data_IF_623732563076
#
_entry.id   IF_623732563076
#
_cell.length_a   1.000
_cell.length_b   1.000
_cell.length_c   1.000
_cell.angle_alpha   90.00
_cell.angle_beta   90.00
_cell.angle_gamma   90.00
#
_symmetry.space_group_name_H-M   'P 1'
#
loop_
_entity.id
_entity.type
_entity.pdbx_description
1 polymer ?
#
# COMPACT_ATOMS: atom_id res chain seq x y z
N UNK A 1 10.97 -17.43 -20.83
CA UNK A 1 10.33 -16.53 -20.09
C UNK A 1 9.66 -15.86 -20.97
N UNK A 2 8.06 -16.46 -20.67
CA UNK A 2 6.67 -16.01 -21.56
C UNK A 2 6.38 -14.38 -20.93
N UNK A 3 6.27 -13.35 -21.88
CA UNK A 3 5.90 -11.68 -21.85
C UNK A 3 5.04 -12.04 -21.29
N UNK A 4 3.98 -13.00 -21.63
CA UNK A 4 2.66 -13.00 -20.91
C UNK A 4 2.81 -13.38 -19.41
N UNK A 5 3.66 -13.62 -18.39
CA UNK A 5 3.48 -14.21 -17.42
C UNK A 5 3.97 -12.64 -16.58
N UNK A 6 5.06 -12.10 -17.24
CA UNK A 6 5.73 -11.01 -16.65
C UNK A 6 4.28 -9.91 -16.97
N UNK A 7 3.57 -9.91 -17.87
CA UNK A 7 2.48 -8.64 -17.77
C UNK A 7 1.55 -9.19 -16.66
N UNK A 8 1.37 -10.53 -16.38
CA UNK A 8 0.50 -10.69 -15.48
C UNK A 8 0.50 -10.02 -14.35
N UNK A 9 2.07 -10.29 -14.24
CA UNK A 9 2.54 -9.99 -12.80
C UNK A 9 2.47 -8.67 -12.48
N UNK A 10 2.89 -7.42 -13.39
CA UNK A 10 3.01 -6.04 -13.21
C UNK A 10 1.29 -5.52 -13.01
N UNK A 11 0.70 -6.52 -13.79
CA UNK A 11 -0.82 -5.92 -13.63
C UNK A 11 -1.35 -6.54 -12.69
N UNK A 12 -1.02 -7.47 -11.52
CA UNK A 12 -1.44 -7.96 -10.58
C UNK A 12 -0.71 -6.83 -9.36
N UNK A 13 0.04 -6.31 -9.78
CA UNK A 13 0.84 -5.95 -8.86
C UNK A 13 0.75 -4.25 -8.85
N UNK A 14 -0.23 -3.64 -9.97
CA UNK A 14 -0.53 -2.59 -9.76
C UNK A 14 -2.18 -2.48 -9.70
N UNK A 15 -2.74 -3.11 -10.43
CA UNK A 15 -4.22 -3.20 -10.76
C UNK A 15 -4.87 -3.83 -9.52
N UNK A 16 -4.80 -4.56 -8.45
CA UNK A 16 -5.11 -5.02 -7.24
C UNK A 16 -4.74 -4.08 -5.94
N UNK A 17 -3.92 -3.57 -6.22
CA UNK A 17 -3.56 -2.24 -4.86
C UNK A 17 -4.69 -1.25 -5.23
N UNK A 18 -4.56 -0.37 -6.45
CA UNK A 18 -5.33 0.51 -6.86
C UNK A 18 -6.89 0.42 -6.89
N UNK A 19 -7.49 -0.78 -7.24
CA UNK A 19 -8.65 -1.58 -6.86
C UNK A 19 -8.94 -1.76 -5.65
N UNK A 20 -8.19 -2.41 -4.74
CA UNK A 20 -8.34 -2.18 -3.03
C UNK A 20 -8.86 -1.10 -2.64
N UNK A 21 -7.55 -0.15 -2.70
CA UNK A 21 -8.00 1.13 -2.11
C UNK A 21 -8.91 2.39 -3.03
N UNK A 22 -9.35 2.24 -3.82
CA UNK A 22 -10.95 2.66 -4.11
C UNK A 22 -12.31 1.91 -3.23
N UNK A 23 -11.80 0.99 -3.37
CA UNK A 23 -13.15 -0.46 -2.77
C UNK A 23 -13.22 -0.28 -1.70
N UNK A 24 -12.19 -0.28 -1.05
CA UNK A 24 -11.77 -0.50 0.76
C UNK A 24 -13.09 0.40 1.58
N UNK A 25 -13.51 1.96 1.05
CA UNK A 25 -14.95 2.36 1.88
C UNK A 25 -15.56 1.75 1.63
N UNK A 26 -16.27 0.89 0.08
CA UNK A 26 -17.02 0.55 0.03
C UNK A 26 -17.29 -0.93 0.53
N UNK A 27 -16.15 -1.62 0.94
CA UNK A 27 -15.74 -3.22 1.47
C UNK A 27 -16.37 -2.61 2.99
N UNK A 28 -15.87 -1.84 3.67
CA UNK A 28 -15.74 -1.07 5.33
C UNK A 28 -17.05 -0.69 5.39
N UNK A 29 -17.82 -0.17 4.67
CA UNK A 29 -19.20 0.27 4.94
C UNK A 29 -19.65 -1.74 4.65
N UNK A 30 -20.14 -2.38 4.07
CA UNK A 30 -20.79 -3.63 3.58
C UNK A 30 -20.49 -4.70 4.71
N UNK A 31 -19.13 -5.31 4.63
CA UNK A 31 -18.72 -6.18 5.18
C UNK A 31 -18.40 -6.32 6.79
N UNK A 32 -17.99 -5.02 7.05
CA UNK A 32 -17.04 -5.06 8.64
C UNK A 32 -18.31 -3.94 9.33
N UNK A 33 -19.42 -3.79 9.18
CA UNK A 33 -20.21 -2.68 10.00
C UNK A 33 -20.20 -3.16 11.56
N UNK A 34 -20.55 -4.75 11.45
CA UNK A 34 -20.74 -5.01 13.12
C UNK A 34 -19.54 -5.76 13.84
N UNK A 35 -18.41 -5.29 13.04
CA UNK A 35 -17.10 -5.85 13.39
C UNK A 35 -16.60 -5.02 14.42
N UNK A 36 -15.39 -5.25 15.46
CA UNK A 36 -14.81 -3.99 16.41
C UNK A 36 -13.89 -3.40 15.71
N UNK A 37 -13.69 -1.96 15.05
CA UNK A 37 -12.57 -1.86 14.38
C UNK A 37 -11.05 -2.14 14.70
N UNK A 38 -10.64 -2.66 15.89
CA UNK A 38 -9.84 -3.49 16.15
C UNK A 38 -9.52 -4.86 15.48
N UNK A 39 -10.43 -5.39 15.06
CA UNK A 39 -10.69 -6.69 14.72
C UNK A 39 -10.10 -6.77 13.09
N UNK A 40 -11.11 -5.51 12.59
CA UNK A 40 -11.28 -5.48 11.19
C UNK A 40 -9.61 -5.04 10.72
N UNK A 41 -9.23 -3.88 11.94
CA UNK A 41 -7.53 -3.58 11.88
C UNK A 41 -6.82 -4.73 11.44
N UNK A 42 -6.83 -5.84 12.58
CA UNK A 42 -5.70 -7.11 12.81
C UNK A 42 -6.34 -7.80 11.41
N UNK A 43 -7.41 -7.96 11.19
CA UNK A 43 -7.51 -9.11 9.75
C UNK A 43 -7.04 -8.33 8.62
N UNK A 44 -7.30 -6.68 8.49
CA UNK A 44 -6.54 -6.37 7.45
C UNK A 44 -5.18 -6.24 7.05
N UNK A 45 -4.26 -6.33 8.49
CA UNK A 45 -2.65 -6.66 8.80
C UNK A 45 -2.54 -7.84 7.94
N UNK A 46 -3.17 -9.16 8.56
CA UNK A 46 -2.94 -10.19 8.44
C UNK A 46 -3.24 -10.50 6.94
N UNK A 47 -3.95 -10.12 6.56
CA UNK A 47 -4.65 -10.41 5.17
C UNK A 47 -3.37 -9.79 3.91
N UNK A 48 -3.18 -8.80 4.13
CA UNK A 48 -2.09 -7.73 3.71
C UNK A 48 -0.60 -8.88 3.83
N UNK A 49 -0.24 -9.30 4.76
CA UNK A 49 0.96 -10.15 5.02
C UNK A 49 0.82 -11.62 4.38
N UNK A 50 -0.28 -12.15 3.85
CA UNK A 50 -0.94 -13.17 3.50
C UNK A 50 -0.58 -12.70 1.92
N UNK A 51 -0.99 -12.08 1.68
CA UNK A 51 -0.99 -11.15 0.33
C UNK A 51 0.14 -11.31 -0.34
N UNK A 52 0.94 -10.61 0.53
CA UNK A 52 2.79 -10.21 -0.26
C UNK A 52 3.51 -11.39 -0.17
N UNK A 53 3.06 -12.49 0.93
CA UNK A 53 3.79 -14.18 0.80
C UNK A 53 3.00 -14.63 -0.61
N UNK A 54 2.08 -14.15 -1.14
CA UNK A 54 1.49 -15.02 -1.86
C UNK A 54 1.78 -14.62 -3.38
N UNK A 55 2.08 -13.47 -3.08
CA UNK A 55 2.90 -12.72 -4.46
C UNK A 55 3.96 -12.92 -4.49
N UNK A 56 5.39 -12.80 -3.53
CA UNK A 56 6.29 -13.34 -3.16
C UNK A 56 6.67 -14.50 -3.79
N UNK A 57 5.73 -15.27 -3.47
CA UNK A 57 6.24 -16.71 -3.92
C UNK A 57 5.73 -17.24 -5.44
N UNK A 58 4.56 -16.64 -5.60
CA UNK A 58 4.44 -16.34 -7.40
C UNK A 58 5.14 -15.88 -7.97
N UNK A 59 6.28 -14.23 -7.89
CA UNK A 59 7.24 -13.91 -8.56
C UNK A 59 8.10 -15.05 -8.60
N UNK A 60 8.72 -15.21 -6.94
CA UNK A 60 10.27 -16.69 -7.04
C UNK A 60 9.90 -17.48 -7.99
N UNK A 61 8.30 -18.15 -8.05
CA UNK A 61 8.06 -19.30 -9.33
C UNK A 61 8.41 -19.11 -10.34
N UNK A 62 7.80 -17.96 -10.66
CA UNK A 62 7.95 -17.32 -12.33
C UNK A 62 9.54 -16.76 -13.29
N UNK A 63 10.15 -15.92 -11.97
CA UNK A 63 11.31 -15.27 -11.71
C UNK A 63 12.48 -16.51 -11.69
N UNK A 64 12.49 -17.28 -11.26
CA UNK A 64 13.58 -18.67 -10.99
C UNK A 64 14.54 -17.81 -9.74
N UNK A 65 14.10 -16.86 -9.03
CA UNK A 65 14.99 -15.61 -8.33
C UNK A 65 14.54 -16.69 -7.04
N UNK A 66 15.72 -16.74 -6.12
CA UNK A 66 15.48 -16.63 -4.67
C UNK A 66 14.61 -16.46 -3.96
N UNK A 67 13.49 -17.16 -2.73
CA UNK A 67 12.75 -16.69 -2.35
C UNK A 67 12.94 -15.45 -1.83
N UNK A 68 14.21 -15.27 -1.06
CA UNK A 68 14.78 -13.60 -0.31
C UNK A 68 14.75 -12.65 -1.44
N UNK A 69 15.50 -13.03 -2.80
CA UNK A 69 15.46 -12.02 -3.45
C UNK A 69 14.14 -11.32 -3.64
N UNK A 70 13.32 -12.22 -3.98
CA UNK A 70 12.03 -11.80 -4.39
C UNK A 70 11.35 -11.20 -3.59
N UNK A 71 11.48 -11.83 -2.30
CA UNK A 71 10.78 -11.00 -0.91
C UNK A 71 11.06 -9.84 -1.29
N UNK A 72 12.48 -9.49 -0.65
CA UNK A 72 12.37 -7.93 -0.77
C UNK A 72 12.49 -6.81 -1.96
N UNK A 73 12.06 -7.54 -3.36
CA UNK A 73 11.77 -6.87 -4.59
C UNK A 73 10.38 -6.34 -4.63
N UNK A 74 9.21 -7.64 -3.89
CA UNK A 74 8.31 -7.56 -4.06
C UNK A 74 7.45 -6.82 -2.75
N UNK A 75 8.68 -7.15 -1.75
CA UNK A 75 7.64 -5.82 -0.58
C UNK A 75 8.67 -4.68 -0.80
N UNK A 76 9.85 -4.06 -1.65
CA UNK A 76 10.47 -3.01 -1.70
C UNK A 76 9.04 -2.04 -2.49
N UNK A 77 8.78 -2.86 -3.44
CA UNK A 77 7.94 -2.59 -4.55
C UNK A 77 6.45 -2.28 -4.35
N UNK A 78 6.08 -2.38 -3.60
CA UNK A 78 4.74 -2.51 -2.86
C UNK A 78 5.07 -1.39 -1.53
N UNK A 79 5.61 -1.12 -1.11
CA UNK A 79 6.11 -0.16 0.11
C UNK A 79 5.91 1.39 -0.65
N UNK A 80 7.33 1.47 -1.87
CA UNK A 80 6.78 2.19 -2.92
C UNK A 80 5.31 2.73 -3.31
N UNK A 81 4.77 1.81 -2.95
CA UNK A 81 3.03 2.05 -4.22
C UNK A 81 2.80 3.00 -2.78
N UNK A 82 2.52 2.18 -2.21
CA UNK A 82 1.90 2.68 -0.75
C UNK A 82 2.31 4.15 -0.45
N UNK A 83 3.14 4.38 -0.68
CA UNK A 83 3.95 5.39 -0.01
C UNK A 83 3.43 6.29 -1.24
N UNK A 84 3.47 6.38 -2.91
CA UNK A 84 2.90 7.32 -3.83
C UNK A 84 1.87 7.19 -3.89
N UNK A 85 0.99 5.96 -3.27
CA UNK A 85 -0.36 6.35 -3.17
C UNK A 85 -1.36 7.48 -2.14
N UNK A 86 -0.35 6.99 -1.42
CA UNK A 86 -0.48 8.00 0.24
C UNK A 86 -0.02 9.65 -0.04
N UNK A 87 1.13 9.74 -0.71
CA UNK A 87 1.64 10.93 -1.50
C UNK A 87 0.47 11.67 -2.31
N UNK A 88 -0.05 11.12 -3.31
CA UNK A 88 -0.81 11.42 -4.07
C UNK A 88 -2.70 11.96 -3.18
N UNK A 89 -2.83 10.88 -2.48
CA UNK A 89 -3.95 11.07 -1.68
C UNK A 89 -4.08 12.96 -0.70
N UNK A 90 -2.56 12.78 -0.47
CA UNK A 90 -2.44 14.23 0.83
C UNK A 90 -2.18 15.05 -0.23
N UNK A 91 -1.81 15.12 -1.52
CA UNK A 91 -1.52 16.20 -2.78
C UNK A 91 -3.14 17.17 -3.05
N UNK A 92 -3.66 15.84 -3.49
CA UNK A 92 -5.27 15.87 -3.85
C UNK A 92 -6.51 16.34 -2.40
N UNK A 93 -6.11 16.11 -1.07
CA UNK A 93 -6.90 16.31 -0.23
C UNK A 93 -6.15 18.28 -0.01
N UNK A 94 -4.64 18.29 -0.43
CA UNK A 94 -4.42 19.97 -0.42
C UNK A 94 -4.96 20.51 -1.45
N UNK A 95 -4.80 20.11 -2.72
CA UNK A 95 -5.58 20.89 -4.01
C UNK A 95 -7.38 21.05 -3.24
N UNK A 96 -8.25 19.89 -2.78
CA UNK A 96 -9.54 21.08 -2.92
C UNK A 96 -9.74 21.07 -1.32
N UNK A 97 -8.41 21.44 -0.27
CA UNK A 97 -8.61 22.27 0.43
C UNK A 97 -8.43 24.01 0.21
N UNK A 98 -7.42 23.88 -0.95
CA UNK A 98 -7.06 25.47 -1.28
C UNK A 98 -8.17 26.15 -2.11
N UNK A 99 -9.07 25.25 -2.53
CA UNK A 99 -10.31 25.64 -3.65
C UNK A 99 -11.09 26.28 -2.25
N UNK A 100 -11.36 25.52 -0.99
CA UNK A 100 -12.23 25.59 0.32
C UNK A 100 -12.02 27.15 0.47
N UNK A 101 -10.57 27.12 0.46
CA UNK A 101 -9.46 28.81 1.07
C UNK A 101 -9.57 29.84 0.16
N UNK A 102 -10.34 29.64 -0.90
CA UNK A 102 -10.11 30.68 -2.41
C UNK A 102 -11.16 31.35 -2.11
N UNK A 103 -12.50 31.40 -1.17
CA UNK A 103 -13.48 32.20 -1.15
C UNK A 103 -13.74 33.02 0.04
N UNK A 104 -13.03 32.49 0.65
CA UNK A 104 -13.29 32.98 2.05
C UNK A 104 -11.75 33.63 2.78
N UNK A 105 -11.11 35.21 2.79
CA UNK A 105 -10.68 35.85 3.63
C UNK A 105 -9.09 35.89 3.45
N UNK A 106 -8.83 36.91 2.24
CA UNK A 106 -7.34 37.36 1.95
C UNK A 106 -6.41 37.54 3.35
N UNK A 107 -5.73 36.57 3.49
CA UNK A 107 -4.02 36.78 4.14
C UNK A 107 -3.60 35.26 4.17
N UNK A 108 -2.76 34.91 2.99
CA UNK A 108 -2.50 34.03 2.73
C UNK A 108 -1.25 33.77 3.56
N UNK A 109 -0.81 33.55 4.76
CA UNK A 109 0.18 32.69 5.28
C UNK A 109 0.26 31.21 5.05
N UNK A 110 1.50 30.98 4.29
CA UNK A 110 1.83 29.26 3.34
C UNK A 110 2.56 28.98 4.57
N UNK A 111 1.46 28.18 5.57
CA UNK A 111 1.96 27.16 6.37
C UNK A 111 2.59 26.23 5.37
N UNK A 112 3.53 25.73 5.47
CA UNK A 112 4.28 24.65 5.63
C UNK A 112 3.88 23.45 5.98
N UNK A 113 3.27 22.85 5.67
CA UNK A 113 2.48 21.50 6.16
C UNK A 113 3.74 20.23 5.44
N UNK A 114 4.32 19.92 6.55
CA UNK A 114 5.12 18.79 5.98
C UNK A 114 4.35 17.26 5.54
N UNK A 115 4.61 16.67 4.91
CA UNK A 115 4.08 15.96 4.20
C UNK A 115 3.67 14.58 5.59
N UNK A 116 1.84 14.32 6.05
CA UNK A 116 2.27 13.32 7.06
C UNK A 116 1.81 12.10 6.46
N UNK A 117 2.17 11.11 6.73
CA UNK A 117 2.08 9.68 6.14
C UNK A 117 1.16 9.37 7.06
N UNK A 118 0.05 9.16 6.89
CA UNK A 118 -1.30 8.35 7.38
C UNK A 118 -1.17 6.98 7.58
N UNK A 119 -0.53 6.74 8.64
CA UNK A 119 -0.40 5.20 9.22
C UNK A 119 -1.52 4.49 8.78
N UNK A 120 -1.55 3.81 7.63
CA UNK A 120 -3.07 2.75 7.79
C UNK A 120 -2.71 1.19 7.55
N UNK A 121 -3.35 0.24 8.07
CA UNK A 121 -3.21 -1.27 8.65
C UNK A 121 -2.66 -2.15 7.14
N UNK A 122 -2.87 -1.21 6.29
CA UNK A 122 -1.93 -1.81 5.14
C UNK A 122 -0.34 -1.34 5.10
N UNK A 123 -0.46 -0.13 5.46
CA UNK A 123 0.96 0.19 5.52
C UNK A 123 2.02 -0.33 6.55
N UNK A 124 1.13 -1.00 7.66
CA UNK A 124 1.69 -1.33 8.81
C UNK A 124 1.92 -3.01 8.36
N UNK A 125 0.86 -3.46 7.86
CA UNK A 125 1.33 -4.85 7.28
C UNK A 125 2.81 -5.15 6.29
N UNK A 126 2.40 -3.99 5.22
CA UNK A 126 3.44 -4.30 4.35
C UNK A 126 5.24 -3.90 5.19
N UNK A 127 4.98 -2.63 5.88
CA UNK A 127 6.20 -2.42 6.57
C UNK A 127 6.86 -3.69 7.60
N UNK A 128 5.88 -4.08 8.17
CA UNK A 128 6.46 -5.82 9.28
C UNK A 128 6.81 -6.35 8.24
N UNK A 129 5.99 -6.77 7.01
CA UNK A 129 6.46 -7.90 5.92
C UNK A 129 8.03 -7.61 5.64
N UNK A 130 7.80 -6.29 5.11
CA UNK A 130 9.50 -6.01 4.53
C UNK A 130 10.61 -6.00 5.49
N UNK A 131 9.91 -5.92 6.57
CA UNK A 131 11.41 -5.94 7.40
C UNK A 131 11.61 -7.43 8.09
N UNK A 132 10.78 -7.89 7.82
CA UNK A 132 10.85 -9.74 8.01
C UNK A 132 12.01 -9.54 6.78
N UNK A 133 11.41 -9.72 5.76
CA UNK A 133 12.39 -9.65 4.50
C UNK A 133 13.79 -8.92 4.72
N UNK A 134 13.91 -7.86 5.31
CA UNK A 134 15.44 -7.66 5.39
C UNK A 134 16.02 -8.22 6.51
N UNK A 135 15.28 -8.45 7.42
CA UNK A 135 16.30 -9.32 8.33
C UNK A 135 16.26 -10.90 7.81
N UNK A 136 15.66 -11.53 7.21
CA UNK A 136 15.62 -12.80 6.37
C UNK A 136 16.87 -12.67 5.55
N UNK A 137 17.66 -11.34 4.67
CA UNK A 137 18.01 -10.85 3.89
C UNK A 137 19.23 -11.24 4.50
N UNK A 138 19.56 -9.97 5.59
CA UNK A 138 20.64 -9.96 6.12
C UNK A 138 21.13 -10.93 6.88
N UNK A 139 20.40 -11.80 7.07
CA UNK A 139 20.75 -13.45 7.69
C UNK A 139 21.35 -14.32 6.97
N UNK A 140 21.12 -14.34 5.48
CA UNK A 140 21.53 -15.30 4.45
C UNK A 140 22.25 -15.00 3.67
#
# INVERSE_FOLDING_TARGET
>A
MNWLSGFFVVLILFVIPITLAKTADTLHQRLFRKWPDKVVFLLLVITTILFEALLTWTVAWQTEMSYGDSHFTVSFLLLILVWFMEFNREMENREATSQNVGFGSGEKTYEIEAFSFRVTPISIGMGLYFAAGLIFFLLL
#
